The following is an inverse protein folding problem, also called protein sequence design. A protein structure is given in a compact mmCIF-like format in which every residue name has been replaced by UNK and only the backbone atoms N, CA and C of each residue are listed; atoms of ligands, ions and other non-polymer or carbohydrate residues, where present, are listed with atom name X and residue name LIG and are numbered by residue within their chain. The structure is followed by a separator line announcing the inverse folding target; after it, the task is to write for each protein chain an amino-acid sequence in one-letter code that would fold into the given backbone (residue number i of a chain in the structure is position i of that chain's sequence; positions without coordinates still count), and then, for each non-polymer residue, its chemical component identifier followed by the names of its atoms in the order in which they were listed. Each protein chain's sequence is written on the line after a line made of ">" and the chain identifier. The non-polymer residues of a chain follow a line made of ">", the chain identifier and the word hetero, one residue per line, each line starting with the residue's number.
data_IF_006439974801
#
_entry.id   IF_006439974801
#
_cell.length_a   1.000
_cell.length_b   1.000
_cell.length_c   1.000
_cell.angle_alpha   90.00
_cell.angle_beta   90.00
_cell.angle_gamma   90.00
#
_symmetry.space_group_name_H-M   'P 1'
#
loop_
_entity.id
_entity.type
_entity.pdbx_description
1 polymer ?
#
# COMPACT_ATOMS: atom_id res chain seq x y z
N UNK A 1 8.48 5.61 22.21
CA UNK A 1 7.25 6.56 20.94
C UNK A 1 6.05 6.81 21.60
N UNK A 2 6.15 7.94 20.83
CA UNK A 2 4.77 9.07 21.09
C UNK A 2 3.11 8.26 20.69
N UNK A 3 2.01 7.92 21.07
CA UNK A 3 0.85 7.63 20.44
C UNK A 3 0.86 8.01 18.90
N UNK A 4 1.20 9.20 18.91
CA UNK A 4 1.16 9.36 17.07
C UNK A 4 1.86 9.33 16.33
N UNK A 5 3.18 8.83 16.60
CA UNK A 5 4.03 8.26 15.76
C UNK A 5 3.90 6.59 15.95
N UNK A 6 3.78 5.59 16.56
CA UNK A 6 3.09 4.59 16.57
C UNK A 6 1.74 4.37 15.42
N UNK A 7 0.78 5.02 15.56
CA UNK A 7 -0.47 5.20 15.17
C UNK A 7 -0.12 5.70 13.08
N UNK A 8 0.65 6.52 13.03
CA UNK A 8 1.26 6.63 11.63
C UNK A 8 2.08 5.89 10.82
N UNK A 9 2.59 4.95 11.78
CA UNK A 9 3.68 3.89 11.62
C UNK A 9 2.64 2.80 11.43
N UNK A 10 1.66 2.48 11.47
CA UNK A 10 1.07 1.24 11.32
C UNK A 10 0.80 0.37 10.50
N UNK A 11 0.18 0.95 9.74
CA UNK A 11 0.31 0.06 7.93
C UNK A 11 1.13 -0.66 7.64
N UNK A 12 2.96 -0.21 7.87
CA UNK A 12 3.86 -0.95 7.91
C UNK A 12 3.76 -2.51 8.26
N UNK A 13 3.08 -2.06 9.72
CA UNK A 13 3.50 -3.50 10.09
C UNK A 13 2.12 -4.42 9.56
N UNK A 14 1.35 -3.85 9.33
CA UNK A 14 0.35 -4.49 8.52
C UNK A 14 0.47 -5.31 7.10
N UNK A 15 1.28 -4.62 6.89
CA UNK A 15 1.49 -4.75 5.31
C UNK A 15 2.98 -5.54 5.50
N UNK A 16 3.96 -5.28 6.19
CA UNK A 16 5.25 -6.37 6.03
C UNK A 16 4.72 -7.38 7.22
N UNK A 17 5.14 -9.11 6.46
CA UNK A 17 4.35 -9.83 6.72
C UNK A 17 5.66 -10.53 8.32
N UNK A 18 6.82 -10.00 8.20
CA UNK A 18 7.81 -11.10 8.46
C UNK A 18 8.36 -9.38 9.83
N UNK A 19 7.70 -10.23 11.37
CA UNK A 19 8.68 -9.20 12.30
C UNK A 19 9.93 -9.07 12.59
N UNK A 20 10.43 -8.61 13.67
CA UNK A 20 11.60 -8.22 14.25
C UNK A 20 12.36 -9.49 14.28
N UNK A 21 11.78 -10.61 14.76
CA UNK A 21 12.56 -11.63 15.08
C UNK A 21 12.79 -12.37 13.88
N UNK A 22 11.65 -12.81 13.12
CA UNK A 22 11.54 -13.72 12.17
C UNK A 22 12.79 -12.81 10.79
N UNK A 23 12.78 -11.95 11.00
CA UNK A 23 13.98 -10.92 9.97
C UNK A 23 15.24 -10.88 10.69
N UNK A 24 15.62 -11.18 11.72
CA UNK A 24 16.67 -11.81 12.27
C UNK A 24 17.11 -13.28 11.94
N UNK A 25 15.86 -14.26 12.18
CA UNK A 25 15.85 -15.17 11.84
C UNK A 25 16.73 -15.42 10.34
N UNK A 26 15.62 -14.97 9.49
CA UNK A 26 16.25 -14.77 7.82
C UNK A 26 17.29 -14.43 7.05
N UNK A 27 17.98 -13.14 8.25
CA UNK A 27 19.00 -12.42 8.13
C UNK A 27 20.10 -13.68 8.40
N UNK A 28 20.28 -14.27 9.86
CA UNK A 28 20.73 -15.17 9.91
C UNK A 28 21.48 -16.50 9.25
N UNK A 29 20.10 -17.25 8.59
CA UNK A 29 20.13 -17.85 7.61
C UNK A 29 21.04 -17.60 6.36
N UNK A 30 20.81 -16.55 6.19
CA UNK A 30 21.73 -15.70 5.18
C UNK A 30 22.92 -15.17 5.20
N UNK A 31 23.18 -15.71 6.32
CA UNK A 31 24.77 -15.33 6.84
C UNK A 31 25.01 -13.55 6.81
N UNK A 32 24.04 -12.60 7.14
CA UNK A 32 24.30 -11.38 7.12
C UNK A 32 23.99 -10.66 8.45
N UNK A 33 24.31 -9.50 9.16
CA UNK A 33 24.14 -8.83 10.24
C UNK A 33 22.87 -8.35 10.51
N UNK A 34 22.44 -7.24 9.61
CA UNK A 34 20.87 -6.88 9.27
C UNK A 34 20.88 -6.83 7.55
N UNK A 35 19.62 -5.90 7.70
CA UNK A 35 18.90 -5.50 6.54
C UNK A 35 19.76 -4.47 5.75
N UNK A 36 20.58 -3.23 6.26
CA UNK A 36 21.51 -2.32 5.46
C UNK A 36 22.99 -3.07 4.91
N UNK A 37 23.35 -4.50 5.15
CA UNK A 37 24.57 -5.04 5.12
C UNK A 37 23.88 -6.37 3.94
N UNK A 38 22.54 -6.26 4.04
CA UNK A 38 22.04 -7.11 2.82
C UNK A 38 21.86 -6.12 1.70
N UNK A 39 21.44 -4.97 1.91
CA UNK A 39 21.32 -4.15 0.43
C UNK A 39 22.60 -3.86 0.23
N UNK A 40 23.56 -3.79 0.99
CA UNK A 40 24.95 -2.97 0.26
C UNK A 40 25.78 -4.37 -0.38
N UNK A 41 25.17 -5.44 -0.19
CA UNK A 41 25.67 -6.91 -0.64
C UNK A 41 25.16 -6.76 -2.44
N UNK A 42 23.52 -6.50 -2.38
CA UNK A 42 22.30 -6.67 -3.23
C UNK A 42 22.79 -5.88 -4.37
N UNK A 43 22.65 -4.25 -3.67
CA UNK A 43 22.72 -3.52 -4.93
C UNK A 43 23.97 -2.42 -5.05
N UNK A 44 24.51 -2.16 -6.25
CA UNK A 44 25.64 -1.83 -6.51
C UNK A 44 25.60 0.26 -6.09
N UNK A 45 26.40 0.40 -5.04
CA UNK A 45 26.61 1.26 -5.19
C UNK A 45 26.25 2.36 -5.79
N UNK A 46 27.04 2.78 -7.11
CA UNK A 46 26.34 3.22 -8.03
C UNK A 46 25.41 4.11 -8.74
N UNK A 47 24.78 3.09 -8.02
CA UNK A 47 22.80 3.45 -8.70
C UNK A 47 22.04 3.50 -7.64
N UNK A 48 22.38 3.78 -6.16
CA UNK A 48 21.62 3.86 -5.13
C UNK A 48 21.50 5.29 -5.09
N UNK A 49 19.88 5.75 -4.50
CA UNK A 49 19.96 7.12 -4.04
C UNK A 49 20.73 7.22 -2.75
N UNK A 50 21.20 8.49 -2.50
CA UNK A 50 21.82 9.04 -1.79
C UNK A 50 21.04 9.64 -0.35
N UNK A 51 20.04 10.25 -0.69
CA UNK A 51 19.03 10.88 -0.26
C UNK A 51 18.04 9.62 0.27
N UNK A 52 16.94 10.21 1.59
CA UNK A 52 15.58 9.96 1.40
C UNK A 52 14.77 10.13 0.22
N UNK A 53 13.76 9.75 0.08
CA UNK A 53 12.57 9.73 -0.82
C UNK A 53 12.01 11.27 0.10
N UNK A 54 12.06 12.09 -0.77
CA UNK A 54 11.06 13.53 -0.72
C UNK A 54 9.88 13.17 -0.62
N UNK A 55 8.80 12.56 0.11
CA UNK A 55 7.75 12.37 -0.02
C UNK A 55 6.81 12.79 1.65
N UNK A 56 5.96 13.14 1.63
CA UNK A 56 5.18 13.78 2.83
C UNK A 56 5.41 12.75 4.07
N UNK A 57 4.64 13.61 4.78
CA UNK A 57 4.89 12.32 5.97
C UNK A 57 3.66 11.47 6.54
N UNK A 58 4.13 10.23 6.99
CA UNK A 58 2.90 9.06 6.55
C UNK A 58 1.73 9.25 7.36
N UNK A 59 0.90 8.72 6.79
CA UNK A 59 -0.62 8.75 7.29
C UNK A 59 -0.75 7.62 7.80
N UNK A 60 -1.69 7.28 8.90
CA UNK A 60 -2.58 5.98 9.33
C UNK A 60 -3.55 5.77 8.48
N UNK A 61 -3.97 4.58 8.90
CA UNK A 61 -5.12 3.90 7.83
C UNK A 61 -5.93 5.11 7.50
N UNK A 62 -6.75 5.07 9.10
CA UNK A 62 -7.84 6.14 9.16
C UNK A 62 -7.67 7.20 8.62
N UNK A 63 -6.89 7.62 9.00
CA UNK A 63 -6.42 9.48 8.24
C UNK A 63 -6.25 9.46 6.80
N UNK A 64 -6.01 8.45 6.12
CA UNK A 64 -6.06 8.08 4.62
C UNK A 64 -7.52 8.27 3.96
N UNK A 65 -8.05 7.22 4.78
CA UNK A 65 -9.53 6.90 4.25
C UNK A 65 -9.97 8.77 4.80
N UNK A 66 -10.33 9.54 5.77
CA UNK A 66 -10.76 10.41 5.70
C UNK A 66 -10.47 11.82 4.08
N UNK A 67 -9.17 11.58 4.35
CA UNK A 67 -8.63 11.86 2.90
C UNK A 67 -8.67 11.94 1.76
N UNK A 68 -8.71 10.79 1.82
CA UNK A 68 -9.31 10.45 0.61
C UNK A 68 -10.76 10.48 -0.06
N UNK A 69 -11.44 10.30 1.20
CA UNK A 69 -13.03 10.61 0.89
C UNK A 69 -12.97 12.50 0.32
N UNK A 70 -12.00 13.12 1.42
CA UNK A 70 -12.61 14.42 1.52
C UNK A 70 -12.04 15.23 -0.59
N UNK A 71 -11.04 14.26 -0.69
CA UNK A 71 -10.85 14.49 -2.04
C UNK A 71 -11.59 14.05 -3.02
N UNK A 72 -12.54 12.83 -2.94
CA UNK A 72 -13.37 12.08 -3.60
C UNK A 72 -14.74 13.03 -3.87
N UNK A 73 -14.70 14.26 -2.83
CA UNK A 73 -16.10 14.75 -2.88
C UNK A 73 -16.30 16.22 -3.59
N UNK A 74 -14.82 16.44 -4.19
CA UNK A 74 -14.65 17.54 -5.41
C UNK A 74 -15.14 17.16 -6.20
N UNK A 75 -15.29 15.91 -6.70
CA UNK A 75 -15.46 15.48 -8.29
C UNK A 75 -17.29 15.65 -8.21
N UNK A 76 -17.85 16.03 -9.36
CA UNK A 76 -19.09 16.05 -9.90
C UNK A 76 -19.89 15.13 -10.48
N UNK A 77 -20.56 14.05 -10.06
CA UNK A 77 -21.07 12.94 -10.40
C UNK A 77 -22.31 13.57 -11.32
N UNK A 78 -22.45 13.21 -12.20
CA UNK A 78 -23.66 14.07 -13.84
C UNK A 78 -23.86 12.47 -14.47
N UNK A 79 -25.26 12.69 -15.33
CA UNK A 79 -25.67 11.68 -15.89
C UNK A 79 -25.03 12.10 -17.29
N UNK A 80 -24.40 11.18 -17.58
CA UNK A 80 -23.56 11.52 -18.85
C UNK A 80 -23.64 10.75 -19.86
N UNK A 81 -23.99 10.91 -21.41
CA UNK A 81 -24.40 10.73 -22.56
C UNK A 81 -24.06 11.14 -23.61
N UNK A 82 -22.32 11.11 -23.30
CA UNK A 82 -21.10 11.74 -24.19
C UNK A 82 -20.55 10.40 -24.86
N UNK A 83 -21.18 9.14 -24.23
CA UNK A 83 -20.79 7.95 -25.22
C UNK A 83 -19.58 7.63 -25.51
N UNK A 84 -18.94 7.65 -26.79
CA UNK A 84 -17.64 7.12 -27.22
C UNK A 84 -16.87 5.98 -26.22
N UNK A 85 -17.83 4.60 -26.30
CA UNK A 85 -17.27 3.18 -25.65
C UNK A 85 -17.49 3.27 -24.60
N UNK A 86 -17.94 4.31 -23.37
CA UNK A 86 -18.58 4.45 -22.03
C UNK A 86 -20.28 4.55 -21.99
N UNK A 87 -20.46 3.73 -21.08
CA UNK A 87 -21.69 4.17 -21.09
C UNK A 87 -22.39 3.50 -20.04
N UNK A 88 -22.78 4.18 -19.08
CA UNK A 88 -22.98 3.92 -18.00
C UNK A 88 -24.18 2.77 -17.16
N UNK A 89 -24.02 2.03 -16.56
CA UNK A 89 -24.97 0.53 -16.27
C UNK A 89 -24.78 0.41 -14.49
N UNK A 90 -25.80 -0.46 -14.46
CA UNK A 90 -26.20 -1.21 -13.25
C UNK A 90 -25.62 -2.27 -12.71
N UNK A 91 -23.95 -1.99 -12.12
CA UNK A 91 -23.46 -3.34 -11.65
C UNK A 91 -24.22 -3.90 -10.45
N UNK A 92 -24.84 -5.14 -10.83
CA UNK A 92 -25.46 -6.06 -9.94
C UNK A 92 -25.06 -5.78 -8.18
N UNK A 93 -25.33 -5.77 -7.47
CA UNK A 93 -25.44 -5.36 -6.02
C UNK A 93 -24.54 -6.88 -5.53
N UNK A 94 -24.99 -8.21 -5.97
CA UNK A 94 -24.42 -9.72 -6.09
C UNK A 94 -22.91 -9.69 -6.64
N UNK A 95 -22.38 -9.53 -7.88
CA UNK A 95 -21.25 -9.31 -8.32
C UNK A 95 -20.59 -8.18 -7.51
N UNK A 96 -20.40 -7.10 -7.19
CA UNK A 96 -19.67 -5.75 -6.64
C UNK A 96 -19.63 -6.48 -5.18
N UNK A 97 -20.67 -7.11 -4.46
CA UNK A 97 -19.86 -7.41 -2.85
C UNK A 97 -19.22 -8.61 -3.08
N UNK A 98 -19.39 -9.97 -3.88
CA UNK A 98 -18.97 -10.86 -3.61
C UNK A 98 -17.89 -11.24 -4.97
N UNK A 99 -17.71 -10.27 -5.82
CA UNK A 99 -16.65 -11.10 -6.41
C UNK A 99 -15.43 -9.83 -6.62
N UNK A 100 -16.39 -8.28 -6.79
CA UNK A 100 -15.27 -7.03 -7.36
C UNK A 100 -14.73 -6.78 -5.78
N UNK A 101 -15.69 -6.88 -4.61
CA UNK A 101 -15.03 -6.71 -3.48
C UNK A 101 -14.72 -7.14 -2.47
N UNK A 102 -14.23 -9.02 -3.24
CA UNK A 102 -14.30 -10.01 -2.74
C UNK A 102 -12.29 -10.14 -2.81
N UNK A 103 -11.70 -10.05 -1.96
CA UNK A 103 -10.15 -10.57 -2.01
C UNK A 103 -9.67 -12.02 -2.98
N UNK A 104 -10.67 -12.79 -2.37
CA UNK A 104 -10.24 -14.62 -3.22
C UNK A 104 -10.79 -14.68 -4.35
N UNK A 105 -11.51 -13.33 -4.95
CA UNK A 105 -11.22 -13.16 -6.61
C UNK A 105 -10.22 -12.14 -7.46
N UNK A 106 -9.97 -11.42 -6.29
CA UNK A 106 -9.14 -10.38 -6.88
C UNK A 106 -7.26 -10.34 -6.80
N UNK A 107 -6.84 -11.65 -6.16
CA UNK A 107 -5.23 -11.33 -5.43
C UNK A 107 -4.89 -12.48 -6.05
N UNK A 108 -5.33 -13.46 -6.79
CA UNK A 108 -4.71 -14.28 -7.90
C UNK A 108 -4.25 -13.56 -8.91
N UNK A 109 -3.12 -14.68 -9.66
CA UNK A 109 -2.32 -13.85 -10.92
C UNK A 109 -2.51 -15.55 -11.69
N UNK A 110 -2.27 -14.98 -12.72
CA UNK A 110 -2.51 -16.06 -14.20
C UNK A 110 -1.13 -17.13 -13.49
#
# INVERSE_FOLDING_TARGET
>A
MSLFEAQSTEFQRSHIGPNEQQTTEMLKTIGVSNLRELVDRTVPPGIRMKEELNLPPAMSEAEYLKHIKDISLKNKVFKNYIGQGYYDTLTPSVILRNVFENPGWYTQYT
#
